data_IF_825405154335
#
_entry.id   IF_825405154335
#
_cell.length_a   1.000
_cell.length_b   1.000
_cell.length_c   1.000
_cell.angle_alpha   90.00
_cell.angle_beta   90.00
_cell.angle_gamma   90.00
#
_symmetry.space_group_name_H-M   'P 1'
#
loop_
_entity.id
_entity.type
_entity.pdbx_description
1 polymer ?
#
# COMPACT_ATOMS: atom_id res chain seq x y z
N UNK A 1 28.26 -4.51 2.71
CA UNK A 1 26.50 -4.09 2.21
C UNK A 1 26.98 -2.60 2.54
N UNK A 2 27.48 -1.43 3.51
CA UNK A 2 27.43 -0.17 3.81
C UNK A 2 27.65 0.82 2.64
N UNK A 3 28.41 0.28 1.90
CA UNK A 3 28.91 1.53 0.57
C UNK A 3 27.60 1.31 -0.41
N UNK A 4 27.12 0.19 -1.01
CA UNK A 4 25.97 0.04 -1.35
C UNK A 4 24.68 0.60 -0.38
N UNK A 5 24.46 0.78 0.32
CA UNK A 5 23.51 1.31 1.24
C UNK A 5 23.84 2.79 1.40
N UNK A 6 25.11 3.01 1.02
CA UNK A 6 25.31 4.97 0.83
C UNK A 6 25.17 5.30 -0.42
N UNK A 7 25.22 4.78 -1.61
CA UNK A 7 24.53 4.70 -2.64
C UNK A 7 23.68 5.10 -2.95
N UNK A 8 21.99 3.65 -1.88
CA UNK A 8 21.01 4.15 -2.41
C UNK A 8 20.45 5.06 -1.29
N UNK A 9 21.43 5.91 -0.36
CA UNK A 9 20.13 6.39 0.35
C UNK A 9 20.59 8.01 -0.02
N UNK A 10 21.85 8.15 -0.91
CA UNK A 10 22.08 9.12 -1.57
C UNK A 10 21.37 9.27 -2.41
N UNK A 11 21.33 8.56 -3.33
CA UNK A 11 19.89 8.19 -4.64
C UNK A 11 18.18 8.84 -4.18
N UNK A 12 18.03 8.51 -3.16
CA UNK A 12 17.00 8.42 -2.19
C UNK A 12 16.77 10.04 -1.87
N UNK A 13 17.54 10.33 -1.44
CA UNK A 13 18.09 12.01 -0.85
C UNK A 13 18.07 12.94 -2.40
N UNK A 14 18.43 12.42 -3.42
CA UNK A 14 18.66 13.52 -4.32
C UNK A 14 17.51 13.07 -5.43
N UNK A 15 16.43 12.24 -5.28
CA UNK A 15 15.24 12.20 -5.68
C UNK A 15 14.14 12.83 -5.09
N UNK A 16 14.66 13.02 -3.43
CA UNK A 16 13.70 13.79 -2.66
C UNK A 16 13.32 15.57 -3.06
N UNK A 17 11.84 15.58 -2.61
CA UNK A 17 11.29 17.18 -3.18
C UNK A 17 11.86 17.94 -2.24
N UNK A 18 12.47 19.24 -2.01
CA UNK A 18 12.06 20.32 -1.09
C UNK A 18 10.92 20.40 0.06
N UNK A 19 11.83 20.08 1.21
CA UNK A 19 10.52 19.76 2.17
C UNK A 19 9.96 18.26 2.75
N UNK A 20 10.35 17.35 1.09
CA UNK A 20 10.41 15.83 1.58
C UNK A 20 10.91 15.28 2.89
N UNK A 21 10.45 14.24 3.29
CA UNK A 21 10.38 13.28 4.28
C UNK A 21 11.10 12.13 3.91
N UNK A 22 12.37 11.75 3.95
CA UNK A 22 12.76 10.62 3.90
C UNK A 22 13.39 9.64 5.42
N UNK A 23 12.65 8.31 4.99
CA UNK A 23 12.99 7.83 5.89
C UNK A 23 13.73 6.41 5.26
N UNK A 24 15.43 6.70 6.28
CA UNK A 24 16.42 5.46 6.22
C UNK A 24 16.15 3.79 7.23
N UNK A 25 16.03 2.59 6.90
CA UNK A 25 15.91 1.82 8.27
C UNK A 25 16.55 0.42 7.22
N UNK A 26 16.66 -0.43 8.68
CA UNK A 26 17.53 -1.95 8.30
C UNK A 26 16.78 -2.85 9.27
N UNK A 27 17.21 -4.25 9.17
CA UNK A 27 17.03 -5.17 9.59
C UNK A 27 18.13 -5.85 10.37
N UNK A 28 19.40 -4.61 10.65
CA UNK A 28 20.57 -5.26 10.87
C UNK A 28 21.10 -4.18 12.22
N UNK A 29 22.32 -4.64 13.18
CA UNK A 29 22.60 -4.23 14.08
C UNK A 29 23.99 -3.64 14.36
N UNK A 30 24.97 -3.45 12.41
CA UNK A 30 25.69 -3.17 12.42
C UNK A 30 25.69 -1.41 12.42
N UNK A 31 26.59 -0.98 13.10
CA UNK A 31 26.48 0.39 12.88
C UNK A 31 27.22 1.00 11.79
N UNK A 32 28.21 0.44 11.42
CA UNK A 32 28.58 0.52 9.34
C UNK A 32 27.04 0.85 8.74
N UNK A 33 26.52 -0.02 8.84
CA UNK A 33 25.28 0.21 7.81
C UNK A 33 23.91 0.77 8.64
N UNK A 34 24.12 1.18 9.77
CA UNK A 34 23.12 2.22 10.24
C UNK A 34 23.95 3.42 10.51
N UNK A 35 23.87 4.02 11.30
CA UNK A 35 24.79 5.47 11.51
C UNK A 35 25.85 6.10 11.02
N UNK A 36 26.44 4.97 10.62
CA UNK A 36 27.77 5.01 9.52
C UNK A 36 26.97 5.33 8.16
N UNK A 37 25.87 4.63 7.94
CA UNK A 37 25.11 5.14 6.28
C UNK A 37 24.58 6.79 6.23
N UNK A 38 23.96 6.70 7.49
CA UNK A 38 23.67 8.08 7.65
C UNK A 38 24.80 9.27 8.05
N UNK A 39 26.05 9.38 8.87
CA UNK A 39 27.08 9.65 8.81
C UNK A 39 27.39 10.25 7.31
N UNK A 40 27.60 9.05 6.66
CA UNK A 40 27.98 9.46 5.12
C UNK A 40 27.29 10.42 3.90
N UNK A 41 25.95 9.94 4.55
CA UNK A 41 24.87 11.63 3.43
C UNK A 41 25.40 12.61 4.76
N UNK A 42 25.12 12.93 5.95
CA UNK A 42 25.48 14.30 6.57
C UNK A 42 26.95 15.09 6.30
N UNK A 43 27.67 13.90 5.25
CA UNK A 43 28.50 14.29 5.30
C UNK A 43 28.57 15.18 3.72
N UNK A 44 27.87 14.82 3.20
CA UNK A 44 27.66 14.90 1.75
C UNK A 44 26.87 16.30 1.17
N UNK A 45 25.84 16.29 3.00
CA UNK A 45 24.24 17.09 2.20
C UNK A 45 24.27 17.73 3.91
N UNK A 46 24.98 19.22 3.96
CA UNK A 46 24.85 19.74 5.85
C UNK A 46 23.65 19.89 6.47
N UNK A 47 22.90 20.13 5.13
CA UNK A 47 21.38 21.27 5.37
C UNK A 47 20.47 20.18 6.05
N UNK A 48 20.53 19.31 6.14
CA UNK A 48 19.36 18.01 6.40
C UNK A 48 19.14 18.14 7.86
N UNK A 49 17.85 17.80 8.09
CA UNK A 49 17.19 18.09 9.08
C UNK A 49 16.58 16.95 9.70
N UNK A 50 16.95 16.53 10.84
CA UNK A 50 16.79 15.58 11.52
C UNK A 50 14.82 15.73 11.82
N UNK A 51 14.41 14.51 11.60
CA UNK A 51 12.94 14.26 12.08
C UNK A 51 12.83 13.66 13.42
N UNK A 52 12.54 14.33 14.73
CA UNK A 52 12.65 13.28 15.86
C UNK A 52 11.17 12.78 15.80
N UNK A 53 10.93 11.78 16.41
CA UNK A 53 9.74 10.74 16.42
C UNK A 53 10.21 9.93 17.65
N UNK A 54 8.53 9.41 18.17
CA UNK A 54 8.43 8.64 19.16
C UNK A 54 8.51 6.89 19.07
N UNK A 55 9.03 6.29 19.52
CA UNK A 55 8.78 4.66 19.20
C UNK A 55 8.91 4.20 20.66
N UNK A 56 7.95 3.29 21.11
CA UNK A 56 8.26 2.18 22.17
C UNK A 56 9.15 0.98 21.53
N UNK A 57 9.68 0.93 22.89
CA UNK A 57 11.09 0.21 23.37
C UNK A 57 12.40 0.62 22.03
N UNK A 58 12.73 2.01 21.63
CA UNK A 58 13.53 2.70 21.37
C UNK A 58 14.65 2.75 22.15
N UNK A 59 16.14 2.69 21.35
CA UNK A 59 17.25 2.62 21.91
C UNK A 59 17.99 3.67 21.22
N UNK A 60 19.01 4.14 21.44
CA UNK A 60 19.65 5.53 21.01
C UNK A 60 20.63 4.40 19.91
N UNK A 61 21.28 5.75 18.76
CA UNK A 61 22.37 5.01 18.18
C UNK A 61 23.69 4.82 19.00
N UNK A 62 24.34 3.71 18.29
CA UNK A 62 25.78 3.77 19.17
C UNK A 62 27.05 3.55 18.65
N UNK A 63 26.89 4.59 17.76
CA UNK A 63 28.12 5.42 17.18
C UNK A 63 28.88 6.01 17.63
N UNK A 64 29.07 6.75 19.03
CA UNK A 64 29.84 7.58 19.48
C UNK A 64 30.00 9.08 19.51
N UNK A 65 28.50 9.22 18.11
CA UNK A 65 28.33 10.68 17.70
C UNK A 65 26.79 11.01 18.49
N UNK A 66 26.57 12.28 19.23
CA UNK A 66 25.81 12.38 19.47
C UNK A 66 24.35 12.97 18.67
N UNK A 67 25.32 13.74 17.49
CA UNK A 67 24.45 14.71 16.53
C UNK A 67 23.50 13.54 15.86
N UNK A 68 23.35 12.15 15.53
CA UNK A 68 23.74 10.88 15.10
C UNK A 68 22.51 10.09 16.23
N UNK A 69 23.18 9.69 17.24
CA UNK A 69 22.93 8.75 18.00
C UNK A 69 21.56 9.60 19.09
N UNK A 70 21.23 10.71 19.13
CA UNK A 70 20.20 11.17 19.70
C UNK A 70 19.04 11.39 19.16
N UNK A 71 19.23 11.05 17.57
CA UNK A 71 18.31 11.33 16.18
C UNK A 71 17.88 10.33 15.52
N UNK A 72 18.42 9.09 16.08
CA UNK A 72 17.68 8.11 15.54
C UNK A 72 18.06 7.28 16.51
N UNK A 73 16.85 5.78 16.23
CA UNK A 73 16.54 4.56 16.78
C UNK A 73 17.10 3.46 16.52
N UNK A 74 17.12 2.71 17.36
CA UNK A 74 17.56 1.01 17.53
C UNK A 74 16.52 0.59 18.39
N UNK A 75 15.75 -0.50 17.56
CA UNK A 75 15.11 -1.57 18.13
C UNK A 75 16.36 -2.93 18.62
N UNK A 76 16.31 -3.26 19.61
CA UNK A 76 17.42 -4.41 20.06
C UNK A 76 16.38 -5.41 20.27
N UNK A 77 16.62 -6.55 20.22
CA UNK A 77 15.81 -7.91 20.53
C UNK A 77 15.57 -8.60 22.27
N UNK A 78 15.92 -7.20 22.84
CA UNK A 78 16.14 -7.33 24.11
C UNK A 78 15.29 -8.32 25.20
N UNK A 79 16.21 -9.11 25.62
CA UNK A 79 14.96 -9.71 27.14
C UNK A 79 15.56 -9.31 28.29
N UNK A 80 15.16 -8.18 28.61
CA UNK A 80 15.50 -7.48 29.86
C UNK A 80 14.88 -8.54 31.29
N UNK A 81 15.70 -8.96 31.61
CA UNK A 81 15.69 -9.39 33.54
C UNK A 81 15.42 -8.42 34.29
N UNK A 82 14.36 -7.78 34.40
CA UNK A 82 14.17 -6.84 35.26
C UNK A 82 12.92 -7.74 36.67
N UNK A 83 14.10 -8.06 37.49
CA UNK A 83 13.53 -8.95 38.52
C UNK A 83 12.01 -9.21 38.72
N UNK A 84 12.53 -10.57 38.42
CA UNK A 84 10.98 -11.53 38.29
C UNK A 84 9.74 -11.23 36.99
N UNK A 85 10.32 -10.54 36.03
CA UNK A 85 9.20 -10.59 34.76
C UNK A 85 10.35 -10.48 33.61
N UNK A 86 10.41 -11.61 32.67
CA UNK A 86 11.02 -11.75 31.25
C UNK A 86 10.44 -10.44 30.30
N UNK A 87 10.86 -9.47 30.10
CA UNK A 87 10.31 -8.73 28.73
C UNK A 87 10.91 -9.27 27.55
N UNK A 88 10.81 -9.91 26.44
CA UNK A 88 10.94 -9.63 25.04
C UNK A 88 10.49 -9.10 24.52
N UNK A 89 11.06 -8.15 23.70
CA UNK A 89 10.54 -7.38 22.45
C UNK A 89 10.14 -8.59 21.67
N UNK A 90 9.00 -8.64 20.87
CA UNK A 90 8.66 -9.32 19.82
C UNK A 90 9.29 -9.24 18.79
N UNK A 91 10.51 -8.13 18.46
CA UNK A 91 11.07 -8.03 17.46
C UNK A 91 12.78 -8.46 17.31
N UNK A 92 12.78 -8.65 15.97
CA UNK A 92 14.38 -9.21 15.68
C UNK A 92 15.64 -8.80 15.57
N UNK A 93 14.74 -7.28 15.53
CA UNK A 93 16.05 -5.79 15.97
C UNK A 93 15.99 -5.08 14.81
N UNK A 94 15.82 -3.60 14.46
CA UNK A 94 15.50 -2.76 13.62
C UNK A 94 16.19 -1.49 13.69
N UNK A 95 16.64 -0.53 12.78
CA UNK A 95 17.26 0.49 13.13
C UNK A 95 16.41 1.41 11.74
N UNK A 96 15.87 3.04 12.04
CA UNK A 96 15.42 4.17 11.52
C UNK A 96 16.18 5.25 11.74
N UNK A 97 16.24 6.31 10.91
CA UNK A 97 16.25 7.69 11.16
C UNK A 97 15.34 8.25 9.84
N UNK A 98 14.56 9.52 10.53
CA UNK A 98 14.22 10.57 9.76
C UNK A 98 14.69 11.26 9.65
N UNK A 99 14.75 11.99 8.08
CA UNK A 99 15.42 13.37 7.37
C UNK A 99 14.62 13.88 6.63
N UNK A 100 14.25 15.03 6.61
CA UNK A 100 13.51 16.43 5.86
C UNK A 100 15.12 17.03 4.99
N UNK A 101 14.77 16.89 3.67
CA UNK A 101 15.57 17.96 2.89
C UNK A 101 14.80 19.47 3.16
N UNK A 102 15.97 20.02 2.85
CA UNK A 102 15.37 21.15 3.62
C UNK A 102 14.52 22.04 2.33
N UNK A 103 13.84 23.47 2.70
CA UNK A 103 12.72 24.01 1.38
C UNK A 103 11.57 23.69 1.59
N UNK A 104 10.85 24.34 0.81
CA UNK A 104 9.46 24.42 0.72
C UNK A 104 8.82 23.78 -0.69
N UNK A 105 8.51 22.58 -0.99
CA UNK A 105 7.86 22.32 -2.30
C UNK A 105 6.43 23.15 -2.47
N UNK A 106 6.44 23.75 -3.49
CA UNK A 106 4.68 24.77 -3.56
C UNK A 106 4.11 23.58 -4.37
N UNK A 107 2.73 23.13 -3.75
CA UNK A 107 2.08 22.05 -4.15
C UNK A 107 1.29 22.60 -5.87
N UNK A 108 2.04 23.40 -6.42
CA UNK A 108 1.62 23.41 -7.95
C UNK A 108 1.93 22.43 -9.00
N UNK A 109 1.41 21.29 -8.20
CA UNK A 109 1.18 19.66 -8.79
C UNK A 109 -0.12 20.38 -9.72
N UNK A 110 0.20 20.68 -11.49
CA UNK A 110 -1.04 20.49 -12.40
C UNK A 110 -2.47 19.50 -12.05
N UNK A 111 -2.84 19.76 -11.39
CA UNK A 111 -3.89 18.96 -11.60
C UNK A 111 -4.75 19.13 -12.78
N UNK A 112 -4.17 18.56 -13.96
CA UNK A 112 -5.40 18.46 -14.96
C UNK A 112 -6.45 17.76 -14.12
N UNK A 113 -7.54 18.41 -14.71
CA UNK A 113 -8.97 17.78 -14.77
C UNK A 113 -8.70 16.69 -15.96
N UNK A 114 -8.39 15.58 -16.26
CA UNK A 114 -8.76 14.48 -17.11
C UNK A 114 -10.02 13.88 -17.12
N UNK A 115 -10.98 13.96 -18.19
CA UNK A 115 -11.97 13.67 -18.22
C UNK A 115 -12.48 11.91 -17.93
N UNK A 116 -13.08 11.90 -16.01
CA UNK A 116 -12.84 10.40 -15.74
C UNK A 116 -14.19 10.12 -17.04
N UNK A 117 -13.99 9.28 -17.78
CA UNK A 117 -14.94 9.02 -18.87
C UNK A 117 -15.73 7.46 -18.13
N UNK A 118 -15.07 6.81 -17.09
CA UNK A 118 -15.72 5.69 -16.47
C UNK A 118 -16.02 5.93 -15.16
N UNK A 119 -15.86 7.15 -14.43
CA UNK A 119 -15.59 7.25 -12.62
C UNK A 119 -17.59 6.89 -12.99
N UNK A 120 -18.73 7.94 -13.71
CA UNK A 120 -19.76 7.17 -13.64
C UNK A 120 -20.26 6.20 -13.68
N UNK A 121 -19.54 5.32 -14.55
CA UNK A 121 -20.18 3.55 -14.27
C UNK A 121 -19.77 3.33 -12.97
N UNK A 122 -18.46 3.42 -12.54
CA UNK A 122 -17.85 2.58 -11.16
C UNK A 122 -18.85 3.47 -10.28
N UNK A 123 -19.67 5.03 -10.43
CA UNK A 123 -20.41 5.70 -9.30
C UNK A 123 -22.08 4.89 -9.48
N UNK A 124 -22.11 4.18 -10.38
CA UNK A 124 -23.16 2.87 -10.39
C UNK A 124 -23.56 1.90 -8.87
N UNK A 125 -22.10 1.52 -8.65
CA UNK A 125 -22.05 0.32 -7.84
C UNK A 125 -20.95 0.92 -6.58
N UNK A 126 -20.68 2.28 -6.54
CA UNK A 126 -19.97 2.84 -5.39
C UNK A 126 -20.20 3.90 -4.93
N UNK A 127 -20.48 4.76 -3.80
CA UNK A 127 -20.75 6.18 -3.25
C UNK A 127 -19.76 7.00 -3.93
N UNK A 128 -20.03 8.03 -3.69
CA UNK A 128 -19.35 9.48 -4.58
C UNK A 128 -18.14 9.54 -3.94
N UNK A 129 -17.75 8.85 -3.26
CA UNK A 129 -16.56 9.42 -2.19
C UNK A 129 -15.26 8.52 -2.71
N UNK A 130 -15.62 7.91 -3.78
CA UNK A 130 -14.28 7.01 -4.31
C UNK A 130 -13.15 8.51 -4.39
N UNK A 131 -11.81 8.14 -4.61
CA UNK A 131 -10.61 8.93 -5.28
C UNK A 131 -10.76 9.60 -6.54
N UNK A 132 -10.71 10.98 -6.20
CA UNK A 132 -10.32 11.32 -8.07
C UNK A 132 -8.81 11.02 -8.24
N UNK A 133 -9.07 9.73 -9.06
CA UNK A 133 -7.98 9.42 -10.19
C UNK A 133 -9.01 9.19 -11.43
N UNK A 134 -7.26 8.99 -11.84
CA UNK A 134 -7.79 9.00 -13.76
C UNK A 134 -8.04 7.53 -14.26
N UNK A 135 -9.16 6.64 -14.60
CA UNK A 135 -9.26 5.81 -15.02
C UNK A 135 -8.18 5.75 -16.43
N UNK A 136 -7.69 4.47 -16.38
CA UNK A 136 -7.00 4.73 -17.70
C UNK A 136 -7.40 3.33 -18.41
N UNK A 137 -7.86 2.92 -19.63
CA UNK A 137 -8.00 1.86 -20.53
C UNK A 137 -6.84 1.25 -20.87
N UNK A 138 -6.29 0.21 -21.17
CA UNK A 138 -5.02 -0.67 -21.72
C UNK A 138 -5.52 -2.04 -21.69
N UNK A 139 -5.63 -2.46 -23.38
CA UNK A 139 -6.02 -3.49 -23.98
C UNK A 139 -7.38 -4.29 -23.62
N UNK A 140 -8.26 -3.17 -22.99
CA UNK A 140 -9.45 -3.81 -22.51
C UNK A 140 -9.79 -3.75 -21.39
N UNK A 141 -8.35 -3.72 -20.03
CA UNK A 141 -8.59 -3.72 -18.65
C UNK A 141 -8.47 -2.28 -18.98
N UNK A 142 -9.28 -1.97 -17.71
CA UNK A 142 -9.85 -0.62 -16.55
C UNK A 142 -8.51 -0.35 -15.09
N UNK A 143 -7.71 0.72 -14.94
CA UNK A 143 -6.95 0.76 -14.35
C UNK A 143 -7.21 2.40 -13.66
N UNK A 144 -7.47 2.58 -12.52
CA UNK A 144 -7.30 3.13 -11.48
C UNK A 144 -5.96 3.90 -11.24
N UNK A 145 -5.16 4.85 -12.10
CA UNK A 145 -3.87 5.47 -11.85
C UNK A 145 -4.01 6.90 -11.53
N UNK A 146 -2.98 7.43 -10.60
CA UNK A 146 -2.21 8.33 -10.30
C UNK A 146 -1.38 9.22 -11.75
N UNK A 147 -1.33 10.45 -11.52
CA UNK A 147 -0.10 10.65 -12.26
C UNK A 147 1.12 10.43 -12.48
N UNK A 148 1.31 9.92 -12.58
CA UNK A 148 2.51 9.18 -13.12
C UNK A 148 3.57 9.79 -14.17
N UNK A 149 4.99 9.70 -13.65
CA UNK A 149 6.54 10.59 -14.73
C UNK A 149 6.63 9.50 -15.80
N UNK A 150 6.42 9.97 -16.71
CA UNK A 150 6.35 9.26 -17.84
C UNK A 150 7.91 8.20 -18.52
N UNK A 151 8.70 9.54 -17.69
CA UNK A 151 10.39 9.13 -18.21
C UNK A 151 10.61 7.87 -16.98
N UNK A 152 9.49 7.23 -16.52
CA UNK A 152 9.98 6.17 -15.49
C UNK A 152 9.14 4.88 -16.19
N UNK A 153 10.17 3.68 -16.60
CA UNK A 153 9.29 2.20 -17.03
C UNK A 153 8.80 1.61 -15.87
N UNK A 154 7.62 1.49 -15.36
CA UNK A 154 6.51 0.51 -15.04
C UNK A 154 6.84 -0.53 -15.35
N UNK A 155 6.66 -1.50 -13.84
CA UNK A 155 6.04 -2.90 -14.27
C UNK A 155 4.83 -3.26 -14.18
N UNK A 156 4.32 -2.41 -13.24
CA UNK A 156 2.85 -2.21 -13.00
C UNK A 156 2.60 -0.71 -12.70
N UNK A 157 1.44 -0.41 -13.06
CA UNK A 157 0.96 0.85 -12.70
C UNK A 157 -0.62 0.81 -12.00
N UNK A 158 -1.16 1.55 -11.02
CA UNK A 158 -2.18 1.74 -10.64
C UNK A 158 -2.74 0.23 -9.96
N UNK A 159 -4.02 0.85 -9.63
CA UNK A 159 -5.15 -0.55 -9.34
C UNK A 159 -5.87 -0.71 -10.47
N UNK A 160 -6.10 -2.12 -10.93
CA UNK A 160 -7.44 -3.10 -11.75
C UNK A 160 -8.24 -2.69 -11.61
N UNK A 161 -9.36 -1.86 -11.69
CA UNK A 161 -10.30 -1.50 -11.47
C UNK A 161 -11.67 -2.44 -12.02
N UNK A 162 -11.42 -2.95 -13.45
CA UNK A 162 -12.02 -3.46 -13.85
C UNK A 162 -11.73 -4.44 -15.62
N UNK A 163 -12.86 -4.93 -16.28
CA UNK A 163 -12.91 -4.81 -17.38
C UNK A 163 -13.68 -4.38 -18.15
N UNK A 164 -14.04 -4.33 -19.65
CA UNK A 164 -15.75 -4.65 -19.98
C UNK A 164 -15.62 -6.34 -20.43
N UNK A 165 -17.18 -6.23 -20.25
CA UNK A 165 -17.71 -7.09 -20.68
C UNK A 165 -19.27 -7.20 -21.37
N UNK A 166 -19.16 -6.82 -22.80
CA UNK A 166 -19.85 -6.38 -23.48
C UNK A 166 -19.41 -4.76 -23.61
N UNK A 167 -20.69 -4.41 -23.55
CA UNK A 167 -21.28 -2.55 -22.89
C UNK A 167 -21.15 -2.28 -21.76
N UNK A 168 -20.80 -3.55 -20.68
CA UNK A 168 -20.89 -3.42 -19.46
C UNK A 168 -19.65 -3.13 -18.95
N UNK A 169 -19.10 -2.65 -17.85
CA UNK A 169 -17.89 -3.36 -17.33
C UNK A 169 -18.38 -4.16 -15.66
N UNK A 170 -17.39 -5.11 -15.91
CA UNK A 170 -17.01 -6.11 -14.90
C UNK A 170 -15.92 -5.48 -14.14
N UNK A 171 -16.42 -5.33 -12.49
CA UNK A 171 -15.32 -4.96 -11.41
C UNK A 171 -14.72 -6.01 -11.33
N UNK A 172 -13.92 -5.39 -11.03
CA UNK A 172 -12.06 -6.65 -10.48
C UNK A 172 -12.44 -7.14 -9.03
N UNK A 173 -11.84 -7.64 -8.22
CA UNK A 173 -11.75 -7.68 -7.16
C UNK A 173 -10.51 -7.04 -6.45
N UNK A 174 -9.82 -6.41 -6.87
CA UNK A 174 -8.75 -5.44 -6.48
C UNK A 174 -9.51 -4.02 -6.26
N UNK A 175 -10.40 -3.58 -7.19
CA UNK A 175 -11.21 -2.50 -6.98
C UNK A 175 -12.11 -2.15 -5.41
N UNK A 176 -13.00 -3.96 -5.51
CA UNK A 176 -13.91 -3.90 -4.65
C UNK A 176 -12.84 -3.97 -2.63
N UNK A 177 -12.04 -4.33 -2.99
CA UNK A 177 -11.11 -4.61 -2.14
C UNK A 177 -10.21 -3.43 -1.51
N UNK A 178 -10.23 -2.13 -2.24
CA UNK A 178 -10.04 -0.84 -2.11
C UNK A 178 -11.15 0.22 -1.37
N UNK A 179 -12.09 -0.40 -1.92
CA UNK A 179 -13.60 0.31 -2.23
C UNK A 179 -14.71 -0.27 -2.10
N UNK A 180 -14.29 -1.07 -1.17
CA UNK A 180 -16.01 -2.08 -0.90
C UNK A 180 -16.78 -1.24 0.55
N UNK A 181 -15.79 -0.54 1.05
CA UNK A 181 -16.52 0.16 1.86
C UNK A 181 -17.42 1.34 1.82
N UNK A 182 -17.46 1.40 0.32
CA UNK A 182 -17.83 2.54 -0.54
C UNK A 182 -18.93 2.28 -0.91
N UNK A 183 -19.24 1.02 -1.40
CA UNK A 183 -20.05 -0.27 -2.24
C UNK A 183 -21.38 -0.03 -1.76
N UNK A 184 -22.42 0.14 -2.79
CA UNK A 184 -23.95 0.38 -1.97
C UNK A 184 -24.45 -1.18 -2.03
N UNK A 185 -25.14 -0.89 -0.90
CA UNK A 185 -25.80 -2.04 -0.14
C UNK A 185 -26.87 -3.55 -1.31
N UNK A 186 -27.39 -2.42 -2.50
CA UNK A 186 -28.31 -3.40 -3.28
C UNK A 186 -26.80 -4.66 -3.88
N UNK A 187 -25.85 -4.50 -4.30
CA UNK A 187 -25.08 -5.12 -5.11
C UNK A 187 -24.37 -5.82 -4.02
N UNK A 188 -24.08 -5.64 -2.64
CA UNK A 188 -23.72 -6.37 -1.47
C UNK A 188 -24.50 -7.74 -1.35
N UNK A 189 -23.31 -8.74 -1.49
CA UNK A 189 -23.67 -10.16 -1.05
C UNK A 189 -22.92 -10.77 0.11
N UNK A 190 -23.80 -11.09 0.90
CA UNK A 190 -23.36 -11.29 2.50
C UNK A 190 -23.43 -13.00 2.81
N UNK A 191 -21.94 -13.26 2.84
CA UNK A 191 -21.24 -14.40 2.68
C UNK A 191 -21.16 -15.00 4.15
N UNK A 192 -21.57 -16.72 4.57
CA UNK A 192 -21.10 -17.24 6.03
C UNK A 192 -19.70 -17.70 5.41
N UNK A 193 -18.80 -18.28 6.44
CA UNK A 193 -17.48 -18.48 6.53
C UNK A 193 -17.31 -19.45 5.54
N UNK A 194 -18.39 -20.42 5.52
CA UNK A 194 -17.90 -21.67 4.60
C UNK A 194 -17.86 -20.92 3.30
N UNK A 195 -18.78 -20.54 2.51
CA UNK A 195 -19.03 -19.67 1.59
C UNK A 195 -17.91 -18.96 1.40
N UNK A 196 -17.27 -18.37 2.27
CA UNK A 196 -16.26 -17.24 1.89
C UNK A 196 -15.21 -18.20 1.75
N UNK A 197 -14.63 -19.33 2.44
CA UNK A 197 -13.63 -20.02 2.21
C UNK A 197 -13.50 -20.36 0.82
N UNK A 198 -15.33 -21.32 0.26
CA UNK A 198 -15.14 -22.22 -0.41
C UNK A 198 -14.48 -21.31 -1.55
N UNK A 199 -15.30 -19.72 -1.83
CA UNK A 199 -15.00 -18.98 -2.74
C UNK A 199 -13.49 -18.67 -2.86
N UNK A 200 -12.92 -18.37 -1.76
CA UNK A 200 -11.12 -18.31 -1.71
C UNK A 200 -10.12 -19.25 -2.49
N UNK A 201 -11.18 -20.47 -2.32
CA UNK A 201 -10.80 -21.52 -3.31
C UNK A 201 -10.50 -21.71 -4.29
N UNK A 202 -11.89 -20.62 -4.92
CA UNK A 202 -11.91 -20.43 -6.19
C UNK A 202 -13.16 -21.45 -6.57
N UNK A 203 -14.16 -21.32 -5.87
CA UNK A 203 -15.68 -22.01 -5.87
C UNK A 203 -16.97 -21.27 -5.79
N UNK A 204 -18.01 -21.72 -7.10
CA UNK A 204 -18.69 -21.25 -6.67
C UNK A 204 -19.85 -21.22 -5.98
N UNK A 205 -20.81 -20.40 -5.62
CA UNK A 205 -21.34 -19.99 -4.18
C UNK A 205 -22.99 -20.72 -4.51
N UNK A 206 -23.13 -21.65 -3.80
CA UNK A 206 -24.92 -22.35 -4.10
C UNK A 206 -25.73 -21.29 -3.36
N UNK A 207 -25.42 -19.72 -3.76
CA UNK A 207 -26.95 -18.60 -2.96
C UNK A 207 -27.70 -18.21 -4.21
N UNK A 208 -29.39 -18.35 -3.87
CA UNK A 208 -29.55 -17.51 -4.73
C UNK A 208 -29.61 -16.14 -4.61
N UNK A 209 -29.10 -14.93 -5.82
CA UNK A 209 -28.77 -13.80 -5.46
C UNK A 209 -30.10 -13.02 -5.81
N UNK A 210 -30.01 -11.52 -4.36
CA UNK A 210 -31.37 -10.99 -4.70
C UNK A 210 -31.25 -10.20 -6.01
N UNK A 211 -30.11 -9.75 -6.66
CA UNK A 211 -29.90 -8.79 -7.89
C UNK A 211 -29.33 -9.91 -8.83
N UNK A 212 -29.64 -9.82 -10.01
CA UNK A 212 -28.82 -10.17 -10.93
C UNK A 212 -28.58 -8.66 -12.03
N UNK A 213 -27.21 -10.00 -12.67
CA UNK A 213 -26.02 -9.24 -12.92
C UNK A 213 -24.76 -9.32 -12.90
N UNK A 214 -24.07 -8.52 -13.18
CA UNK A 214 -22.23 -9.45 -13.24
C UNK A 214 -21.40 -8.20 -12.14
N UNK A 215 -21.82 -7.88 -11.41
CA UNK A 215 -21.22 -6.93 -10.45
C UNK A 215 -21.99 -7.28 -9.11
N UNK A 216 -21.81 -7.83 -8.27
CA UNK A 216 -22.19 -8.45 -7.10
C UNK A 216 -20.76 -8.71 -6.43
N UNK A 217 -21.16 -8.01 -5.01
CA UNK A 217 -19.73 -8.01 -4.23
C UNK A 217 -20.29 -8.75 -3.01
N UNK A 218 -18.93 -9.74 -3.15
CA UNK A 218 -19.51 -10.63 -1.94
C UNK A 218 -18.43 -10.37 -1.01
N UNK A 219 -19.41 -10.06 0.23
CA UNK A 219 -18.74 -9.77 1.72
C UNK A 219 -18.46 -10.65 2.61
N UNK A 220 -17.45 -10.75 3.63
CA UNK A 220 -17.89 -11.38 5.12
C UNK A 220 -17.67 -10.72 6.07
N UNK A 221 -18.77 -10.70 6.98
CA UNK A 221 -19.02 -9.69 7.76
C UNK A 221 -19.00 -8.19 6.97
N UNK A 222 -17.71 -7.28 7.23
CA UNK A 222 -17.61 -6.44 6.74
C UNK A 222 -16.43 -6.09 5.71
N UNK A 223 -16.23 -7.07 5.62
CA UNK A 223 -14.77 -7.39 5.12
C UNK A 223 -14.95 -8.21 3.53
N UNK A 224 -14.88 -7.33 2.42
CA UNK A 224 -15.17 -7.28 1.14
C UNK A 224 -14.55 -8.74 0.23
N UNK A 225 -14.80 -9.71 -0.24
CA UNK A 225 -13.98 -10.89 -0.24
C UNK A 225 -14.11 -11.02 -1.40
N UNK A 226 -14.63 -10.21 -2.39
CA UNK A 226 -14.49 -10.25 -4.08
C UNK A 226 -15.42 -9.86 -4.68
N UNK A 227 -15.40 -10.33 -6.23
CA UNK A 227 -16.58 -9.92 -7.23
C UNK A 227 -16.87 -11.60 -7.40
N UNK A 228 -19.07 -11.32 -7.28
CA UNK A 228 -19.73 -12.57 -8.09
C UNK A 228 -19.68 -12.22 -9.06
N UNK A 229 -21.01 -13.11 -9.77
CA UNK A 229 -22.00 -12.90 -11.05
C UNK A 229 -23.08 -13.98 -10.90
N UNK A 230 -24.45 -13.33 -11.08
CA UNK A 230 -25.61 -14.10 -10.70
C UNK A 230 -25.49 -14.97 -12.03
N UNK A 231 -25.74 -16.27 -12.30
CA UNK A 231 -26.06 -16.92 -12.75
C UNK A 231 -26.81 -18.06 -12.41
N UNK A 232 -28.20 -18.53 -13.06
CA UNK A 232 -28.47 -19.47 -13.07
C UNK A 232 -28.99 -20.37 -11.75
N UNK A 233 -29.38 -19.05 -11.25
CA UNK A 233 -29.75 -19.43 -9.29
C UNK A 233 -28.41 -19.48 -8.29
N UNK A 234 -27.28 -19.18 -8.91
CA UNK A 234 -26.11 -19.39 -7.84
C UNK A 234 -25.10 -18.10 -8.11
N UNK A 235 -24.06 -18.01 -7.85
CA UNK A 235 -23.24 -16.98 -7.57
C UNK A 235 -21.61 -17.29 -8.36
N UNK A 236 -21.34 -17.15 -9.56
CA UNK A 236 -20.51 -17.86 -10.20
C UNK A 236 -19.25 -16.88 -9.64
N UNK A 237 -17.74 -17.36 -9.33
CA UNK A 237 -17.15 -16.98 -8.72
C UNK A 237 -15.92 -16.15 -10.07
N UNK A 238 -15.65 -14.48 -9.53
CA UNK A 238 -15.18 -13.90 -10.47
C UNK A 238 -13.90 -13.31 -9.72
N UNK A 239 -13.38 -14.09 -8.60
CA UNK A 239 -11.89 -13.59 -8.50
C UNK A 239 -11.26 -13.90 -9.31
N UNK A 240 -10.00 -12.80 -9.26
CA UNK A 240 -9.18 -12.75 -10.52
C UNK A 240 -8.20 -14.32 -10.21
N UNK A 241 -7.87 -15.01 -11.94
CA UNK A 241 -7.47 -16.13 -11.96
C UNK A 241 -5.94 -16.14 -10.97
N UNK A 242 -5.22 -15.16 -10.96
CA UNK A 242 -4.17 -14.61 -10.99
C UNK A 242 -3.85 -14.86 -9.39
N UNK A 243 -5.02 -14.70 -8.41
CA UNK A 243 -4.97 -14.95 -7.06
C UNK A 243 -4.68 -16.03 -6.54
N UNK A 244 -5.39 -17.23 -7.41
CA UNK A 244 -5.67 -18.20 -7.55
C UNK A 244 -4.94 -19.49 -7.72
N UNK A 245 -3.88 -18.80 -8.85
CA UNK A 245 -2.95 -19.84 -8.96
C UNK A 245 -1.90 -18.97 -9.42
N UNK A 246 -1.49 -17.76 -9.60
CA UNK A 246 -0.19 -17.20 -9.18
C UNK A 246 0.59 -16.95 -10.35
N UNK A 247 -0.33 -17.34 -11.75
CA UNK A 247 0.30 -16.95 -12.85
C UNK A 247 -0.28 -15.62 -14.00
#
# INVERSE_FOLDING_TARGET
MQKLQTELIVSAYEALKPGGIMVYSTCTFSVEENEGVIRSLLDKYQDIEFIKFEAEFAHKGLSGNSRIDDNVFRILPEIQNLKNNILRTTYDGFFSAALRKPGITDEKGSRREVQNKYAKTFQQFFHKDLPKGLFKEVKGLIFLEKNIDPGIKFFKTGLKAGKFAGNDIEVSSQFLWEFGCSAKEPYIVQLNIDEAENYLKGDDINKVPKLKGNNLFAFYDNIPVGTVKAVNGRLKNKLDRYFLYGK
#
